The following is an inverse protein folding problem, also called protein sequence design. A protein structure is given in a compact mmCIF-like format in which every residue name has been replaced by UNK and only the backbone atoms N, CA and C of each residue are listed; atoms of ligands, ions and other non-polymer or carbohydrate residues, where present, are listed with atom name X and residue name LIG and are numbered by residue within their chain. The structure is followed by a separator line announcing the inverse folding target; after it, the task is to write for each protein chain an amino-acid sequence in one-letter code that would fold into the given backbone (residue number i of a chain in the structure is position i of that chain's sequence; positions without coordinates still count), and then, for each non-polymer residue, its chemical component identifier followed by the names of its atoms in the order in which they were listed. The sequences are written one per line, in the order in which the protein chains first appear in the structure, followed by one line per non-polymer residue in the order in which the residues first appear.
data_IF_241761025653
#
_entry.id   IF_241761025653
#
_cell.length_a   1.000
_cell.length_b   1.000
_cell.length_c   1.000
_cell.angle_alpha   90.00
_cell.angle_beta   90.00
_cell.angle_gamma   90.00
#
_symmetry.space_group_name_H-M   'P 1'
#
loop_
_entity.id
_entity.type
_entity.pdbx_description
1 polymer ?
#
# COMPACT_ATOMS: atom_id res chain seq x y z
N UNK A 1 58.25 -29.63 -16.22
CA UNK A 1 57.27 -30.27 -17.49
C UNK A 1 56.82 -31.78 -17.77
N UNK A 2 55.80 -32.12 -18.04
CA UNK A 2 55.13 -31.60 -19.09
C UNK A 2 53.33 -32.01 -18.17
N UNK A 3 52.28 -31.12 -18.16
CA UNK A 3 51.04 -30.51 -18.75
C UNK A 3 49.87 -31.44 -18.75
N UNK A 4 49.00 -30.33 -18.43
CA UNK A 4 47.53 -30.81 -18.80
C UNK A 4 46.46 -31.46 -17.94
N UNK A 5 45.27 -31.56 -17.97
CA UNK A 5 44.02 -32.09 -18.22
C UNK A 5 43.21 -31.23 -17.44
N UNK A 6 42.03 -30.08 -17.87
CA UNK A 6 40.87 -29.33 -16.97
C UNK A 6 40.08 -30.39 -16.96
N UNK A 7 38.85 -29.99 -15.69
CA UNK A 7 38.00 -30.68 -15.98
C UNK A 7 36.75 -29.72 -15.41
N UNK A 8 36.48 -28.50 -15.69
CA UNK A 8 35.58 -28.52 -16.00
C UNK A 8 34.32 -28.69 -15.05
N UNK A 9 33.87 -28.13 -13.57
CA UNK A 9 32.70 -27.92 -12.69
C UNK A 9 32.28 -26.42 -12.58
N UNK A 10 32.33 -25.29 -13.37
CA UNK A 10 32.16 -23.87 -13.44
C UNK A 10 31.10 -23.96 -14.21
N UNK A 11 30.05 -24.27 -14.80
CA UNK A 11 29.00 -24.10 -15.66
C UNK A 11 27.70 -23.86 -15.08
N UNK A 12 27.16 -24.82 -13.92
CA UNK A 12 25.83 -25.23 -13.84
C UNK A 12 25.04 -23.81 -13.30
N UNK A 13 26.02 -23.39 -12.48
CA UNK A 13 25.52 -22.16 -11.32
C UNK A 13 24.52 -20.96 -12.18
N UNK A 14 25.16 -20.44 -13.38
CA UNK A 14 24.52 -19.52 -14.11
C UNK A 14 23.08 -19.89 -14.82
N UNK A 15 23.06 -20.97 -14.85
CA UNK A 15 22.11 -21.71 -16.00
C UNK A 15 20.14 -21.88 -14.45
N UNK A 16 20.87 -22.11 -13.21
CA UNK A 16 20.01 -22.33 -12.24
C UNK A 16 19.42 -21.09 -11.74
N UNK A 17 20.14 -19.78 -11.81
CA UNK A 17 20.06 -18.44 -11.67
C UNK A 17 19.13 -17.63 -12.82
N UNK A 18 19.41 -17.89 -14.06
CA UNK A 18 18.43 -17.85 -14.63
C UNK A 18 16.88 -18.43 -14.44
N UNK A 19 16.99 -19.46 -13.96
CA UNK A 19 15.85 -20.21 -13.99
C UNK A 19 14.88 -19.19 -12.66
N UNK A 20 15.67 -19.03 -11.74
CA UNK A 20 14.94 -18.66 -10.24
C UNK A 20 14.44 -16.99 -10.99
N UNK A 21 15.48 -16.64 -11.64
CA UNK A 21 14.94 -14.83 -11.82
C UNK A 21 13.82 -14.51 -12.61
N UNK A 22 13.14 -15.52 -13.43
CA UNK A 22 12.68 -15.98 -14.83
C UNK A 22 10.69 -16.08 -13.77
N UNK A 23 10.65 -16.73 -12.84
CA UNK A 23 9.74 -16.79 -11.95
C UNK A 23 8.61 -15.87 -11.69
N UNK A 24 8.79 -14.63 -11.62
CA UNK A 24 8.14 -13.60 -11.28
C UNK A 24 7.34 -12.80 -12.16
N UNK A 25 6.68 -12.85 -13.46
CA UNK A 25 6.07 -12.84 -14.31
C UNK A 25 4.47 -13.61 -14.89
N UNK A 26 4.63 -14.44 -13.86
CA UNK A 26 3.40 -15.10 -14.09
C UNK A 26 2.05 -14.53 -13.68
N UNK A 27 1.53 -13.28 -14.46
CA UNK A 27 0.15 -13.66 -14.69
C UNK A 27 -0.31 -12.82 -13.60
N UNK A 28 0.02 -11.59 -13.29
CA UNK A 28 -1.25 -10.33 -12.80
C UNK A 28 -2.36 -9.98 -13.95
N UNK A 29 -3.20 -10.96 -14.09
CA UNK A 29 -4.13 -10.23 -14.78
C UNK A 29 -4.65 -8.71 -14.45
N UNK A 30 -4.81 -7.95 -15.92
CA UNK A 30 -5.35 -6.78 -15.38
C UNK A 30 -6.56 -6.78 -13.98
N UNK A 31 -6.87 -5.80 -12.80
CA UNK A 31 -7.48 -5.83 -12.10
C UNK A 31 -8.65 -5.53 -12.86
N UNK A 32 -10.15 -5.74 -13.20
CA UNK A 32 -10.80 -5.26 -13.84
C UNK A 32 -12.23 -5.19 -12.39
N UNK A 33 -12.08 -4.22 -12.09
CA UNK A 33 -12.77 -3.42 -10.92
C UNK A 33 -13.65 -2.18 -11.30
N UNK A 34 -15.07 -1.49 -11.81
CA UNK A 34 -15.37 -0.57 -12.29
C UNK A 34 -16.30 0.49 -11.39
N UNK A 35 -16.26 1.35 -11.63
CA UNK A 35 -16.17 2.44 -10.65
C UNK A 35 -17.08 3.54 -11.43
N UNK A 36 -18.08 3.73 -10.75
CA UNK A 36 -19.00 5.29 -11.42
C UNK A 36 -17.61 6.28 -10.86
N UNK A 37 -17.65 7.77 -12.17
CA UNK A 37 -17.08 8.41 -11.52
C UNK A 37 -17.69 9.69 -10.66
N UNK A 38 -18.61 9.41 -9.88
CA UNK A 38 -19.21 10.37 -8.58
C UNK A 38 -17.80 10.59 -8.15
N UNK A 39 -18.50 12.22 -7.41
CA UNK A 39 -17.55 12.17 -6.17
C UNK A 39 -18.07 12.24 -5.11
N UNK A 40 -18.13 11.01 -4.04
CA UNK A 40 -18.69 11.33 -2.78
C UNK A 40 -17.65 10.59 -2.10
N UNK A 41 -16.77 10.75 -0.89
CA UNK A 41 -15.91 10.98 -0.86
C UNK A 41 -15.91 10.47 0.54
N UNK A 42 -15.40 9.22 0.72
CA UNK A 42 -15.45 8.42 2.29
C UNK A 42 -13.79 7.98 2.84
N UNK A 43 -13.88 8.11 4.26
CA UNK A 43 -12.60 8.06 4.86
C UNK A 43 -12.87 7.35 5.15
N UNK A 44 -11.60 6.00 4.77
CA UNK A 44 -11.75 4.61 5.40
C UNK A 44 -10.09 3.97 6.72
N UNK A 45 -10.23 3.65 6.92
CA UNK A 45 -9.09 3.31 8.09
C UNK A 45 -8.72 1.70 7.66
N UNK A 46 -7.64 1.58 7.49
CA UNK A 46 -6.54 0.51 7.53
C UNK A 46 -5.68 0.27 8.21
N UNK A 47 -4.79 -0.66 8.09
CA UNK A 47 -3.33 -1.46 8.58
C UNK A 47 -2.65 -1.69 7.33
N UNK A 48 -1.68 -0.95 7.18
CA UNK A 48 0.25 -1.14 6.87
C UNK A 48 0.55 -2.63 6.83
N UNK A 49 1.39 -2.93 6.13
CA UNK A 49 1.87 -4.37 5.79
C UNK A 49 2.78 -4.37 7.46
N UNK A 50 2.90 -3.41 7.68
CA UNK A 50 3.87 -3.69 9.43
C UNK A 50 2.59 -3.47 10.78
N UNK A 51 0.95 -3.54 10.29
CA UNK A 51 0.58 -3.56 11.08
C UNK A 51 0.11 -1.91 11.52
N UNK A 52 1.04 -1.23 10.85
CA UNK A 52 0.54 0.17 11.38
C UNK A 52 -0.83 0.88 10.90
N UNK A 53 -1.48 1.56 11.96
CA UNK A 53 -2.97 1.90 11.55
C UNK A 53 -3.00 3.26 10.90
N UNK A 54 -3.88 3.31 9.77
CA UNK A 54 -3.78 4.54 9.16
C UNK A 54 -4.94 4.75 8.69
N UNK A 55 -5.24 6.21 8.01
CA UNK A 55 -6.51 6.53 7.25
C UNK A 55 -6.49 7.31 5.57
N UNK A 56 -7.25 6.67 4.73
CA UNK A 56 -7.38 7.15 3.41
C UNK A 56 -8.45 7.72 3.53
N UNK A 57 -8.72 8.45 2.61
CA UNK A 57 -9.54 9.38 1.85
C UNK A 57 -9.87 8.51 0.42
N UNK A 58 -10.72 8.47 -0.11
CA UNK A 58 -10.88 7.48 -0.98
C UNK A 58 -12.33 8.40 -2.24
N UNK A 59 -12.12 8.73 -2.73
CA UNK A 59 -13.45 9.13 -3.89
C UNK A 59 -14.44 8.60 -3.52
N UNK A 60 -15.13 8.11 -3.51
CA UNK A 60 -15.97 6.85 -3.16
C UNK A 60 -16.14 5.80 -2.53
N UNK A 61 -16.59 5.24 -1.99
CA UNK A 61 -17.38 3.84 -1.77
C UNK A 61 -16.59 2.57 -2.31
N UNK A 62 -17.08 2.80 -3.57
CA UNK A 62 -16.39 2.03 -4.82
C UNK A 62 -14.92 1.64 -5.43
N UNK A 63 -14.21 2.61 -5.28
CA UNK A 63 -12.91 3.14 -5.09
C UNK A 63 -11.97 2.42 -4.23
N UNK A 64 -12.84 2.36 -2.95
CA UNK A 64 -12.08 1.85 -1.62
C UNK A 64 -12.01 0.22 -1.94
N UNK A 65 -13.51 -0.01 -2.61
CA UNK A 65 -13.43 -1.52 -2.42
C UNK A 65 -12.63 -2.20 -3.80
N UNK A 66 -12.41 -1.50 -4.63
CA UNK A 66 -11.57 -1.66 -5.76
C UNK A 66 -9.69 -2.32 -5.10
N UNK A 67 -9.59 -1.11 -4.48
CA UNK A 67 -8.19 -1.07 -3.75
C UNK A 67 -7.98 -2.24 -3.04
N UNK A 68 -9.66 -2.76 -2.48
CA UNK A 68 -9.36 -3.79 -1.71
C UNK A 68 -9.25 -5.26 -2.28
N UNK A 69 -9.70 -5.24 -3.20
CA UNK A 69 -9.83 -6.02 -4.59
C UNK A 69 -8.64 -6.32 -5.07
N UNK A 70 -8.34 -4.83 -6.09
CA UNK A 70 -7.15 -5.21 -6.71
C UNK A 70 -5.36 -5.49 -6.11
N UNK A 71 -5.54 -4.57 -4.92
CA UNK A 71 -4.21 -3.97 -4.37
C UNK A 71 -3.98 -4.97 -3.09
N UNK A 72 -5.05 -5.78 -2.88
CA UNK A 72 -5.66 -6.80 -1.34
C UNK A 72 -4.93 -5.97 0.06
N UNK A 73 -6.01 -4.86 0.02
CA UNK A 73 -5.65 -4.07 1.35
C UNK A 73 -6.92 -4.48 1.87
N UNK A 74 -6.88 -4.06 3.50
CA UNK A 74 -8.18 -4.23 4.08
C UNK A 74 -8.75 -2.96 4.52
N UNK A 75 -9.23 -2.03 4.18
CA UNK A 75 -9.79 -0.83 4.32
C UNK A 75 -11.36 -0.97 4.68
N UNK A 76 -11.34 -0.22 5.92
CA UNK A 76 -12.89 -0.47 6.44
C UNK A 76 -13.50 0.81 6.54
N UNK A 77 -14.50 1.56 6.38
CA UNK A 77 -14.99 2.41 6.22
C UNK A 77 -15.22 2.93 7.68
N UNK A 78 -14.46 4.20 8.10
CA UNK A 78 -14.93 4.98 9.11
C UNK A 78 -15.67 6.46 9.29
N UNK A 79 -15.48 6.92 8.57
CA UNK A 79 -16.22 8.27 8.24
C UNK A 79 -17.19 8.45 6.79
N UNK A 80 -18.20 9.05 6.72
CA UNK A 80 -18.47 9.59 5.53
C UNK A 80 -17.85 10.81 5.34
N UNK A 81 -17.28 11.00 4.07
CA UNK A 81 -16.69 12.52 3.62
C UNK A 81 -14.88 12.57 3.60
N UNK A 82 -14.42 13.59 3.51
CA UNK A 82 -12.68 13.66 3.89
C UNK A 82 -12.46 12.81 5.34
N UNK A 83 -10.92 12.25 5.10
CA UNK A 83 -10.62 11.98 6.65
C UNK A 83 -9.93 13.31 7.41
N UNK A 84 -10.62 13.71 8.11
CA UNK A 84 -9.96 14.28 9.29
C UNK A 84 -8.56 14.45 9.31
N UNK A 85 -7.32 15.08 9.00
CA UNK A 85 -6.28 15.48 9.61
C UNK A 85 -6.30 15.73 10.65
N UNK A 86 -6.14 15.12 12.13
CA UNK A 86 -6.59 15.45 13.54
C UNK A 86 -5.59 16.50 13.28
N UNK A 87 -5.86 17.58 13.55
CA UNK A 87 -4.05 18.44 14.21
C UNK A 87 -3.11 17.44 14.99
N UNK A 88 -1.78 17.12 15.16
CA UNK A 88 -1.31 16.94 15.76
C UNK A 88 -1.97 17.91 17.09
N UNK A 89 -1.47 17.15 17.75
CA UNK A 89 -1.71 18.02 19.56
C UNK A 89 -0.97 18.55 19.99
N UNK A 90 -0.45 19.41 19.33
CA UNK A 90 0.39 20.70 19.31
C UNK A 90 -0.35 21.78 18.93
N UNK A 91 -1.75 21.97 18.09
CA UNK A 91 -2.03 23.27 17.55
C UNK A 91 -3.67 23.70 18.14
N UNK A 92 -4.19 22.46 18.68
CA UNK A 92 -5.41 22.07 19.24
C UNK A 92 -5.71 22.82 20.89
N UNK A 93 -4.78 22.89 21.26
CA UNK A 93 -4.69 23.27 22.89
C UNK A 93 -4.15 25.27 22.60
N UNK A 94 -4.05 25.79 21.07
CA UNK A 94 -3.74 26.96 21.58
C UNK A 94 -5.38 27.79 21.57
N UNK A 95 -5.96 26.98 20.70
CA UNK A 95 -7.53 27.49 20.48
C UNK A 95 -8.60 27.16 21.72
N UNK A 96 -8.23 26.22 22.39
CA UNK A 96 -9.09 25.96 23.39
C UNK A 96 -8.42 26.87 24.49
N UNK A 97 -7.41 26.84 24.45
CA UNK A 97 -6.55 27.91 25.63
C UNK A 97 -7.30 29.58 25.20
N UNK A 98 -7.28 29.71 24.38
CA UNK A 98 -7.48 31.17 23.89
C UNK A 98 -9.46 31.39 23.92
N UNK A 99 -9.87 30.53 24.01
CA UNK A 99 -11.22 30.49 24.14
C UNK A 99 -12.03 30.47 25.64
N UNK A 100 -10.71 29.73 26.46
CA UNK A 100 -10.99 29.74 27.54
C UNK A 100 -10.75 30.82 28.65
N UNK A 101 -9.47 31.37 28.25
CA UNK A 101 -8.95 32.77 29.40
C UNK A 101 -9.28 33.87 28.97
N UNK A 102 -10.09 33.69 28.51
CA UNK A 102 -10.66 35.49 28.48
C UNK A 102 -11.79 35.44 29.31
N UNK A 103 -11.51 35.58 30.20
CA UNK A 103 -12.17 35.82 31.47
C UNK A 103 -11.75 36.15 33.03
#
# INVERSE_FOLDING_TARGET
MRFASSNMKCVLLPFVVVLLTVQDSLSQAPCFHLCAKDYFPICAYGKNSEGVEHYKTFPNACTMDASNHCEKTAYKLSQLGLCKVLPSTTEQDNIYNQLVFKD
#
